data_IF_759280734976
#
_entry.id   IF_759280734976
#
_cell.length_a   1.000
_cell.length_b   1.000
_cell.length_c   1.000
_cell.angle_alpha   90.00
_cell.angle_beta   90.00
_cell.angle_gamma   90.00
#
_symmetry.space_group_name_H-M   'P 1'
#
loop_
_entity.id
_entity.type
_entity.pdbx_description
1 polymer ?
#
# COMPACT_ATOMS: atom_id res chain seq x y z
N UNK A 1 4.41 6.61 -3.18
CA UNK A 1 2.98 7.01 -2.04
C UNK A 1 1.66 6.90 -2.89
N UNK A 2 1.15 5.89 -2.25
CA UNK A 2 -0.33 5.66 -2.42
C UNK A 2 -1.00 6.88 -1.95
N UNK A 3 -0.86 8.27 -2.66
CA UNK A 3 -2.11 9.06 -1.97
C UNK A 3 -3.16 9.35 -1.61
N UNK A 4 -4.06 9.03 -0.61
CA UNK A 4 -5.16 9.42 -0.28
C UNK A 4 -6.00 10.76 -1.54
N UNK A 5 -6.36 9.99 -2.57
CA UNK A 5 -6.93 11.13 -3.46
C UNK A 5 -8.33 10.68 -3.47
N UNK A 6 -8.60 9.59 -3.06
CA UNK A 6 -9.72 8.72 -3.93
C UNK A 6 -9.48 7.39 -2.86
N UNK A 7 -10.83 7.28 -1.70
CA UNK A 7 -10.84 6.16 -0.89
C UNK A 7 -11.32 4.91 -1.05
N UNK A 8 -10.97 4.83 -2.85
CA UNK A 8 -11.28 3.39 -3.09
C UNK A 8 -10.52 3.12 -3.99
N UNK A 9 -9.49 2.81 -4.63
CA UNK A 9 -8.59 2.18 -5.56
C UNK A 9 -8.83 0.78 -6.44
N UNK A 10 -8.60 1.00 -7.65
CA UNK A 10 -9.29 -0.41 -8.45
C UNK A 10 -7.81 -1.21 -8.26
N UNK A 11 -8.45 -2.84 -8.65
CA UNK A 11 -7.35 -3.85 -8.49
C UNK A 11 -6.51 -3.57 -10.04
N UNK A 12 -6.67 -2.74 -10.73
CA UNK A 12 -6.14 -2.41 -12.58
C UNK A 12 -4.81 -1.75 -11.96
N UNK A 13 -5.11 -0.37 -11.26
CA UNK A 13 -4.37 0.70 -11.10
C UNK A 13 -3.41 0.26 -10.12
N UNK A 14 -3.92 -0.67 -9.12
CA UNK A 14 -2.60 -1.09 -8.20
C UNK A 14 -1.95 -2.46 -8.58
N UNK A 15 -2.57 -2.95 -9.42
CA UNK A 15 -1.60 -4.29 -10.46
C UNK A 15 -0.45 -3.17 -11.20
N UNK A 16 -0.77 -2.42 -11.98
CA UNK A 16 -0.23 -1.23 -12.87
C UNK A 16 1.09 -0.74 -11.54
N UNK A 17 0.50 0.26 -10.78
CA UNK A 17 1.48 0.97 -10.02
C UNK A 17 2.16 -0.25 -9.15
N UNK A 18 1.97 -1.13 -8.76
CA UNK A 18 3.31 -2.34 -8.24
C UNK A 18 3.96 -3.50 -9.63
N UNK A 19 3.50 -2.76 -10.68
CA UNK A 19 4.41 -3.50 -11.76
C UNK A 19 4.26 -5.41 -11.82
N UNK A 20 3.21 -5.72 -10.60
CA UNK A 20 2.84 -6.94 -10.29
C UNK A 20 1.76 -7.41 -11.37
N UNK A 21 1.02 -8.72 -11.77
CA UNK A 21 -0.09 -9.32 -12.77
C UNK A 21 -1.31 -9.17 -11.54
N UNK A 22 -2.23 -8.52 -12.87
CA UNK A 22 -3.82 -8.39 -11.92
C UNK A 22 -3.92 -9.74 -10.79
N UNK A 23 -3.91 -11.20 -11.21
CA UNK A 23 -4.00 -12.20 -10.56
C UNK A 23 -3.15 -12.22 -9.17
N UNK A 24 -2.17 -11.89 -9.61
CA UNK A 24 -1.12 -11.88 -8.11
C UNK A 24 -1.86 -10.86 -7.11
N UNK A 25 -1.75 -9.50 -7.65
CA UNK A 25 -2.43 -8.44 -6.46
C UNK A 25 -4.14 -8.74 -6.61
N UNK A 26 -4.90 -9.24 -6.92
CA UNK A 26 -6.28 -10.18 -6.41
C UNK A 26 -5.97 -10.81 -5.50
N UNK A 27 -5.06 -11.95 -5.82
CA UNK A 27 -4.65 -12.77 -4.69
C UNK A 27 -4.23 -12.03 -3.14
N UNK A 28 -3.16 -11.47 -3.78
CA UNK A 28 -2.86 -10.54 -2.41
C UNK A 28 -3.91 -9.71 -2.01
N UNK A 29 -4.79 -9.23 -2.12
CA UNK A 29 -6.18 -8.24 -2.15
C UNK A 29 -7.52 -9.38 -1.14
N UNK A 30 -7.23 -10.69 -1.76
CA UNK A 30 -8.41 -11.31 -1.09
C UNK A 30 -7.43 -11.79 0.37
N UNK A 31 -6.16 -12.04 0.20
CA UNK A 31 -5.79 -12.45 1.41
C UNK A 31 -5.77 -11.62 2.77
N UNK A 32 -5.75 -10.20 2.34
CA UNK A 32 -5.95 -9.04 2.93
C UNK A 32 -7.22 -8.89 3.49
N UNK A 33 -8.21 -9.34 2.89
CA UNK A 33 -9.69 -9.22 2.82
C UNK A 33 -10.07 -10.31 3.69
N UNK A 34 -9.75 -11.51 4.02
CA UNK A 34 -9.65 -12.56 4.89
C UNK A 34 -8.89 -12.06 6.16
N UNK A 35 -8.07 -11.14 6.50
CA UNK A 35 -7.54 -10.32 7.67
C UNK A 35 -8.26 -9.43 7.78
N UNK A 36 -9.23 -8.90 7.00
CA UNK A 36 -10.10 -8.10 7.75
C UNK A 36 -9.31 -6.44 7.47
N UNK A 37 -8.10 -5.90 6.66
CA UNK A 37 -7.17 -5.12 6.42
C UNK A 37 -8.06 -4.31 5.42
N UNK A 38 -8.62 -4.88 4.55
CA UNK A 38 -9.37 -4.25 3.30
C UNK A 38 -10.62 -4.62 3.32
N UNK A 39 -11.70 -4.14 2.75
CA UNK A 39 -13.05 -4.36 1.86
C UNK A 39 -12.91 -4.09 0.21
N UNK A 40 -13.67 -4.87 -0.35
CA UNK A 40 -13.35 -4.95 -1.61
C UNK A 40 -15.32 -5.32 -2.05
N UNK A 41 -14.95 -4.30 -3.04
CA UNK A 41 -16.65 -4.16 -3.62
C UNK A 41 -15.94 -3.51 -5.40
N UNK A 42 -16.56 -5.27 -5.40
CA UNK A 42 -16.36 -5.49 -7.08
C UNK A 42 -14.63 -5.14 -7.00
N UNK A 43 -14.59 -4.32 -8.32
CA UNK A 43 -12.87 -4.44 -8.68
C UNK A 43 -12.38 -2.96 -7.90
N UNK A 44 -13.23 -2.45 -6.48
CA UNK A 44 -12.92 -1.56 -5.58
C UNK A 44 -12.10 -1.65 -4.56
N UNK A 45 -11.26 -1.79 -4.22
CA UNK A 45 -10.66 -2.07 -2.65
C UNK A 45 -10.25 -0.32 -1.80
N UNK A 46 -11.20 -0.61 -0.56
CA UNK A 46 -10.88 0.14 0.56
C UNK A 46 -10.16 0.02 1.80
N UNK A 47 -8.97 0.30 2.57
CA UNK A 47 -8.66 -0.09 3.58
C UNK A 47 -10.01 0.02 4.37
N UNK A 48 -9.73 -1.12 5.65
CA UNK A 48 -10.80 -1.05 7.26
C UNK A 48 -9.86 0.51 8.11
N UNK A 49 -10.82 0.36 8.84
CA UNK A 49 -9.82 1.12 9.81
C UNK A 49 -8.36 0.74 10.17
N UNK A 50 -8.23 -0.83 10.84
CA UNK A 50 -7.58 -1.38 10.93
C UNK A 50 -6.34 -1.37 9.59
N UNK A 51 -6.99 -1.78 8.87
CA UNK A 51 -6.12 -1.38 7.42
C UNK A 51 -5.05 -0.43 7.30
N UNK A 52 -6.26 0.80 7.69
CA UNK A 52 -4.97 2.13 7.47
C UNK A 52 -4.58 1.98 8.84
N UNK A 53 -4.76 1.86 10.08
CA UNK A 53 -3.30 2.02 10.97
C UNK A 53 -2.57 1.07 11.11
N UNK A 54 -2.67 -0.06 10.36
CA UNK A 54 -1.33 -1.10 9.23
C UNK A 54 -0.63 -0.12 8.56
N UNK A 55 -1.25 0.26 7.62
CA UNK A 55 -0.95 1.04 6.44
C UNK A 55 -0.10 2.12 6.55
N UNK A 56 -0.44 2.69 7.74
CA UNK A 56 0.11 4.08 8.23
C UNK A 56 1.38 3.44 9.41
N UNK A 57 1.56 2.74 9.68
CA UNK A 57 2.76 2.33 10.84
C UNK A 57 3.66 2.10 9.46
N UNK A 58 3.36 1.23 8.55
CA UNK A 58 4.18 0.51 7.72
C UNK A 58 4.94 1.86 6.64
N UNK A 59 4.05 2.73 6.17
CA UNK A 59 4.53 3.65 5.31
C UNK A 59 5.30 4.88 6.56
N UNK A 60 4.92 4.71 7.83
CA UNK A 60 5.98 5.51 8.65
C UNK A 60 7.69 4.95 8.84
N UNK A 61 7.81 3.61 9.32
CA UNK A 61 8.47 2.84 9.14
C UNK A 61 9.74 2.88 8.05
N UNK A 62 8.58 3.01 6.28
CA UNK A 62 8.91 3.14 5.21
C UNK A 62 9.89 4.38 4.70
N UNK A 63 9.37 5.41 5.66
CA UNK A 63 9.51 7.11 5.24
C UNK A 63 10.83 7.06 6.45
N UNK A 64 10.99 6.56 7.56
CA UNK A 64 12.01 6.48 8.94
C UNK A 64 13.10 5.87 7.81
N UNK A 65 13.25 4.97 7.11
CA UNK A 65 14.42 4.47 6.94
C UNK A 65 14.92 5.08 5.15
N UNK A 66 14.06 5.43 4.67
CA UNK A 66 14.01 6.66 3.53
C UNK A 66 14.74 7.68 3.86
N UNK A 67 14.27 8.33 4.63
CA UNK A 67 14.79 9.38 5.78
C UNK A 67 16.85 9.28 5.89
N UNK A 68 16.84 8.00 6.55
CA UNK A 68 17.75 7.60 7.23
C UNK A 68 19.21 7.43 6.03
N UNK A 69 18.79 6.73 5.21
CA UNK A 69 18.81 6.12 3.65
C UNK A 69 19.87 7.46 3.14
N UNK A 70 18.92 8.53 2.65
CA UNK A 70 18.81 9.85 2.03
C UNK A 70 20.00 10.77 3.40
N UNK A 71 19.97 10.57 4.35
CA UNK A 71 21.03 11.59 5.00
C UNK A 71 22.21 10.70 5.13
N UNK A 72 22.15 9.37 5.45
CA UNK A 72 23.72 8.93 5.72
C UNK A 72 24.32 8.91 3.76
N UNK A 73 23.69 8.61 3.14
CA UNK A 73 24.11 8.97 1.72
C UNK A 73 24.75 10.17 1.12
N UNK A 74 23.92 11.93 1.60
CA UNK A 74 24.11 12.47 1.38
C UNK A 74 25.59 13.23 2.90
N UNK A 75 25.99 12.16 3.89
CA UNK A 75 27.42 12.68 4.71
C UNK A 75 28.21 11.89 4.33
N UNK A 76 28.32 10.87 2.97
CA UNK A 76 29.97 10.73 2.39
C UNK A 76 30.22 11.70 0.70
N UNK A 77 29.35 12.81 0.88
CA UNK A 77 29.70 13.52 -0.38
C UNK A 77 30.81 14.77 -0.15
#
# INVERSE_FOLDING_TARGET
MIRRLRGSYRNVNIAERLGRSKPSVTKALSNLAATGLVQMSGHDVRLTEEGERVASATLERHRFFERLLVETASAEA
#
